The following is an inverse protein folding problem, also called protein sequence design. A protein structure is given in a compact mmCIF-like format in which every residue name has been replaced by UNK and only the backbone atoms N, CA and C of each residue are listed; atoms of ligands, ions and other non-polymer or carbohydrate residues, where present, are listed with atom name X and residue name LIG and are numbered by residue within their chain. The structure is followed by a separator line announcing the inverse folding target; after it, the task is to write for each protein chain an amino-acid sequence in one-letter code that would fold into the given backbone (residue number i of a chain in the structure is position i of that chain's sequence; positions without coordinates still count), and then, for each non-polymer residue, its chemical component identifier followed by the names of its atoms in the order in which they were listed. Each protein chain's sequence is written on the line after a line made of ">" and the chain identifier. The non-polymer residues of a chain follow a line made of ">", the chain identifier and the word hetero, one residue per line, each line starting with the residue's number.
data_IF_137226978648
#
_entry.id   IF_137226978648
#
_cell.length_a   1.000
_cell.length_b   1.000
_cell.length_c   1.000
_cell.angle_alpha   90.00
_cell.angle_beta   90.00
_cell.angle_gamma   90.00
#
_symmetry.space_group_name_H-M   'P 1'
#
loop_
_entity.id
_entity.type
_entity.pdbx_description
1 polymer ?
#
# COMPACT_ATOMS: atom_id res chain seq x y z
N UNK A 1 -5.04 -11.66 -15.67
CA UNK A 1 -3.22 -11.85 -15.57
C UNK A 1 -2.51 -10.99 -14.13
N UNK A 2 -1.73 -11.34 -13.67
CA UNK A 2 -1.32 -10.60 -12.38
C UNK A 2 -0.20 -9.52 -13.17
N UNK A 3 0.28 -8.43 -11.88
CA UNK A 3 1.18 -7.92 -12.61
C UNK A 3 2.77 -8.29 -13.44
N UNK A 4 2.96 -9.44 -12.47
CA UNK A 4 4.44 -10.07 -12.89
C UNK A 4 4.24 -11.12 -14.14
N UNK A 5 3.51 -11.65 -14.87
CA UNK A 5 3.04 -11.87 -16.07
C UNK A 5 2.66 -10.95 -16.69
N UNK A 6 2.20 -10.03 -16.96
CA UNK A 6 2.44 -8.81 -17.77
C UNK A 6 3.29 -8.28 -17.52
N UNK A 7 4.28 -8.30 -16.51
CA UNK A 7 5.99 -7.92 -16.91
C UNK A 7 6.21 -8.56 -17.89
N UNK A 8 5.91 -10.30 -17.83
CA UNK A 8 6.86 -10.87 -18.41
C UNK A 8 6.83 -10.77 -20.11
N UNK A 9 5.19 -10.18 -20.49
CA UNK A 9 4.47 -10.17 -21.95
C UNK A 9 5.60 -8.94 -22.36
N UNK A 10 5.64 -7.96 -21.40
CA UNK A 10 6.87 -6.16 -21.73
C UNK A 10 8.20 -7.41 -22.05
N UNK A 11 8.89 -7.93 -21.16
CA UNK A 11 9.97 -8.22 -22.13
C UNK A 11 10.25 -9.16 -23.20
N UNK A 12 9.05 -9.79 -23.00
CA UNK A 12 9.13 -10.98 -24.34
C UNK A 12 8.71 -9.88 -25.95
N UNK A 13 8.24 -8.40 -25.60
CA UNK A 13 8.16 -8.01 -26.80
C UNK A 13 6.56 -8.20 -27.07
N UNK A 14 5.79 -9.37 -26.90
CA UNK A 14 5.05 -9.67 -27.02
C UNK A 14 3.04 -9.29 -26.68
N UNK A 15 3.45 -8.25 -26.21
CA UNK A 15 2.19 -7.30 -25.70
C UNK A 15 1.38 -6.84 -27.01
N UNK A 16 0.33 -7.17 -26.91
CA UNK A 16 -0.32 -6.79 -27.94
C UNK A 16 -2.34 -6.49 -27.55
N UNK A 17 -2.97 -6.20 -28.20
CA UNK A 17 -4.34 -6.03 -28.20
C UNK A 17 -4.89 -5.16 -26.77
N UNK A 18 -6.60 -5.33 -26.24
CA UNK A 18 -6.75 -4.33 -25.64
C UNK A 18 -6.42 -4.94 -23.82
N UNK A 19 -5.89 -4.16 -22.95
CA UNK A 19 -5.90 -4.40 -21.22
C UNK A 19 -6.67 -3.15 -20.51
N UNK A 20 -6.86 -3.90 -19.55
CA UNK A 20 -7.41 -2.76 -18.12
C UNK A 20 -6.07 -2.94 -17.36
N UNK A 21 -6.43 -2.03 -17.09
CA UNK A 21 -5.20 -1.58 -15.52
C UNK A 21 -6.05 -1.23 -14.37
N UNK A 22 -6.40 -2.56 -13.74
CA UNK A 22 -7.30 -1.87 -12.39
C UNK A 22 -6.56 -2.45 -10.71
N UNK A 23 -6.84 -1.39 -9.55
CA UNK A 23 -6.45 -1.48 -8.41
C UNK A 23 -6.13 -0.66 -8.20
N UNK A 24 -5.27 -0.47 -6.28
CA UNK A 24 -4.99 0.79 -5.97
C UNK A 24 -3.71 0.99 -5.96
N UNK A 25 -2.98 0.50 -6.49
CA UNK A 25 -1.24 0.55 -6.58
C UNK A 25 -0.83 1.50 -7.54
N UNK A 26 -1.25 2.51 -7.71
CA UNK A 26 -1.17 4.04 -8.22
C UNK A 26 0.28 4.01 -9.23
N UNK A 27 0.95 4.14 -8.35
CA UNK A 27 2.57 3.88 -8.61
C UNK A 27 3.38 3.02 -9.06
N UNK A 28 2.67 1.60 -9.02
CA UNK A 28 2.94 0.60 -9.81
C UNK A 28 2.48 0.13 -11.01
N UNK A 29 1.05 0.75 -11.29
CA UNK A 29 0.81 0.66 -12.64
C UNK A 29 1.45 1.88 -12.89
N UNK A 30 1.88 2.69 -12.57
CA UNK A 30 2.40 4.14 -13.51
C UNK A 30 3.67 3.52 -13.81
N UNK A 31 4.68 2.64 -13.06
CA UNK A 31 6.24 2.18 -13.07
C UNK A 31 6.05 1.14 -14.48
N UNK A 32 4.58 0.58 -14.37
CA UNK A 32 4.67 -0.33 -15.34
C UNK A 32 3.99 -0.28 -16.85
N UNK A 33 3.22 0.87 -16.69
CA UNK A 33 3.05 1.73 -18.15
C UNK A 33 4.34 2.53 -18.47
N UNK A 34 5.35 2.98 -17.79
CA UNK A 34 6.27 3.51 -18.42
C UNK A 34 7.40 2.42 -18.63
N UNK A 35 7.21 1.02 -18.20
CA UNK A 35 8.09 0.18 -18.52
C UNK A 35 7.48 -0.37 -20.00
N UNK A 36 6.02 -0.21 -20.40
CA UNK A 36 5.59 -0.59 -21.50
C UNK A 36 5.68 0.00 -22.68
N UNK A 37 5.89 1.39 -22.10
CA UNK A 37 6.35 2.61 -23.27
C UNK A 37 7.72 2.33 -24.00
N UNK A 38 8.51 2.18 -22.24
CA UNK A 38 10.03 2.09 -23.25
C UNK A 38 10.35 0.83 -23.90
N UNK A 39 9.36 -0.24 -23.65
CA UNK A 39 9.52 -1.38 -24.59
C UNK A 39 9.24 -1.56 -25.85
N UNK A 40 7.69 -0.56 -26.27
CA UNK A 40 6.96 -0.47 -28.02
C UNK A 40 7.31 0.79 -28.47
N UNK A 41 8.19 2.08 -27.45
CA UNK A 41 8.18 2.92 -28.23
C UNK A 41 9.14 3.59 -28.65
N UNK A 42 10.72 4.04 -29.50
CA UNK A 42 11.98 4.33 -29.66
C UNK A 42 11.80 5.92 -28.61
N UNK A 43 12.84 5.81 -28.41
CA UNK A 43 13.34 7.14 -27.55
C UNK A 43 13.56 8.13 -27.94
N UNK A 44 12.20 9.19 -27.53
CA UNK A 44 12.39 10.43 -27.46
C UNK A 44 11.19 10.39 -28.97
N UNK A 45 10.60 9.49 -29.11
CA UNK A 45 9.46 9.57 -30.01
C UNK A 45 7.90 9.17 -29.51
N UNK A 46 8.08 8.86 -27.99
CA UNK A 46 6.50 8.96 -27.22
C UNK A 46 5.31 9.37 -27.38
N UNK A 47 5.55 11.04 -28.19
CA UNK A 47 4.24 11.87 -28.05
C UNK A 47 4.07 11.77 -29.29
N UNK A 48 4.60 10.79 -30.56
CA UNK A 48 4.18 10.07 -32.03
C UNK A 48 3.60 9.22 -31.84
N UNK A 49 4.22 8.24 -30.71
CA UNK A 49 3.55 7.09 -30.64
C UNK A 49 2.62 6.67 -29.75
N UNK A 50 1.94 7.60 -28.93
CA UNK A 50 1.31 7.55 -28.02
C UNK A 50 0.23 8.32 -28.34
N UNK A 51 -1.03 7.40 -27.77
CA UNK A 51 -2.01 8.52 -27.53
C UNK A 51 -2.82 8.18 -26.34
N UNK A 52 -2.81 9.67 -25.28
CA UNK A 52 -3.34 9.21 -24.04
C UNK A 52 -4.63 10.45 -24.07
N UNK A 53 -5.97 9.48 -23.30
CA UNK A 53 -7.40 9.87 -23.99
C UNK A 53 -7.98 9.86 -22.62
N UNK A 54 -8.71 11.21 -22.03
CA UNK A 54 -9.65 10.89 -20.97
C UNK A 54 -11.13 10.77 -21.22
N UNK A 55 -11.68 9.70 -20.89
CA UNK A 55 -12.74 9.55 -20.99
C UNK A 55 -13.42 9.23 -22.41
N UNK A 56 -12.49 8.95 -23.44
CA UNK A 56 -13.09 9.53 -25.05
C UNK A 56 -14.16 8.73 -25.24
N UNK A 57 -14.76 9.02 -26.57
CA UNK A 57 -15.92 8.23 -27.06
C UNK A 57 -15.80 7.09 -27.64
N UNK A 58 -16.25 6.00 -28.06
CA UNK A 58 -15.53 5.02 -28.95
C UNK A 58 -15.05 4.87 -29.87
N UNK A 59 -15.63 5.91 -31.26
CA UNK A 59 -14.76 6.55 -32.25
C UNK A 59 -13.55 6.98 -31.71
N UNK A 60 -13.05 7.71 -31.22
CA UNK A 60 -12.09 8.44 -31.15
C UNK A 60 -10.72 6.97 -31.01
N UNK A 61 -10.86 6.10 -29.61
CA UNK A 61 -10.49 4.93 -29.12
C UNK A 61 -10.07 4.11 -30.42
N UNK A 62 -11.09 4.13 -31.26
CA UNK A 62 -11.00 3.00 -32.41
C UNK A 62 -9.96 3.83 -33.55
N UNK A 63 -9.91 5.11 -34.06
CA UNK A 63 -9.67 5.89 -34.75
C UNK A 63 -8.14 6.23 -34.33
N UNK A 64 -7.79 6.45 -33.00
CA UNK A 64 -6.44 5.82 -32.32
C UNK A 64 -5.37 4.94 -32.68
N UNK A 65 -6.34 3.51 -32.35
CA UNK A 65 -5.63 2.15 -32.34
C UNK A 65 -5.52 2.18 -34.19
N UNK A 66 -6.21 2.67 -35.16
CA UNK A 66 -6.04 2.57 -36.26
C UNK A 66 -5.04 3.16 -36.92
N UNK A 67 -4.67 4.03 -36.34
CA UNK A 67 -3.51 5.34 -36.85
C UNK A 67 -2.45 3.77 -36.80
N UNK A 68 -1.62 3.94 -38.31
CA UNK A 68 -0.72 3.12 -38.26
C UNK A 68 0.49 4.03 -37.59
N UNK A 69 1.39 3.12 -36.49
CA UNK A 69 2.74 3.37 -35.53
C UNK A 69 3.09 4.31 -36.89
N UNK A 70 4.48 5.28 -36.18
CA UNK A 70 5.18 6.25 -37.09
C UNK A 70 6.34 5.69 -36.29
N UNK A 71 7.65 4.86 -37.31
CA UNK A 71 9.00 5.13 -37.19
C UNK A 71 9.02 4.10 -35.99
N UNK A 72 7.85 2.83 -35.08
CA UNK A 72 8.04 2.10 -34.01
C UNK A 72 7.03 0.71 -34.60
N UNK A 73 7.07 -0.24 -34.17
CA UNK A 73 6.56 -1.35 -34.80
C UNK A 73 4.84 -1.58 -33.80
N UNK A 74 4.60 -1.19 -33.14
CA UNK A 74 3.65 -0.46 -32.34
C UNK A 74 3.40 1.05 -32.22
N UNK A 75 1.68 1.20 -31.92
CA UNK A 75 1.33 2.31 -30.94
C UNK A 75 0.59 2.40 -29.77
N UNK A 76 0.92 2.78 -28.75
CA UNK A 76 0.42 2.91 -27.17
C UNK A 76 -0.97 3.90 -27.49
N UNK A 77 -1.94 3.43 -27.02
CA UNK A 77 -3.16 4.07 -26.89
C UNK A 77 -3.77 4.00 -25.71
N UNK A 78 -3.95 5.26 -24.31
CA UNK A 78 -3.64 4.65 -23.34
C UNK A 78 -5.56 5.55 -23.00
N UNK A 79 -6.01 4.84 -22.20
CA UNK A 79 -7.64 5.56 -22.01
C UNK A 79 -7.25 5.38 -20.55
N UNK A 80 -7.86 6.73 -20.02
CA UNK A 80 -8.13 7.04 -18.63
C UNK A 80 -9.73 7.04 -17.69
N UNK A 81 -9.82 6.62 -17.10
CA UNK A 81 -11.24 6.51 -16.27
C UNK A 81 -12.43 6.62 -17.43
N UNK A 82 -12.96 5.99 -17.93
CA UNK A 82 -13.53 5.66 -19.22
C UNK A 82 -14.55 5.41 -18.21
N UNK A 83 -15.93 5.77 -18.52
CA UNK A 83 -17.05 5.95 -17.97
C UNK A 83 -17.84 4.19 -17.61
N UNK A 84 -17.72 3.68 -18.73
CA UNK A 84 -18.33 2.31 -18.90
C UNK A 84 -17.76 1.16 -18.22
N UNK A 85 -16.76 1.52 -17.67
CA UNK A 85 -15.88 0.62 -16.59
C UNK A 85 -15.85 1.20 -15.31
N UNK A 86 -16.53 2.25 -14.82
CA UNK A 86 -16.86 3.14 -13.77
C UNK A 86 -18.08 2.86 -13.33
N UNK A 87 -18.77 2.21 -14.06
CA UNK A 87 -20.36 2.54 -13.58
C UNK A 87 -21.28 3.55 -14.18
N UNK A 88 -20.84 4.51 -14.41
CA UNK A 88 -21.57 5.96 -14.89
C UNK A 88 -22.60 5.77 -16.38
N UNK A 89 -22.12 4.90 -17.23
CA UNK A 89 -22.47 4.75 -18.17
C UNK A 89 -22.31 3.08 -18.77
N UNK A 90 -23.32 2.89 -20.20
CA UNK A 90 -22.78 1.42 -20.78
C UNK A 90 -21.52 1.58 -22.06
N UNK A 91 -21.14 0.68 -22.41
CA UNK A 91 -20.15 0.86 -23.42
C UNK A 91 -20.85 0.92 -25.07
N UNK A 92 -20.28 1.72 -25.79
CA UNK A 92 -20.84 1.21 -27.39
C UNK A 92 -20.95 0.14 -27.80
N UNK A 93 -21.55 -0.34 -28.59
CA UNK A 93 -21.63 -1.48 -29.25
C UNK A 93 -20.30 -1.82 -30.15
N UNK A 94 -20.13 -0.64 -30.91
CA UNK A 94 -18.52 -0.24 -31.47
C UNK A 94 -16.94 -1.11 -30.94
N UNK A 95 -17.29 -0.30 -29.78
CA UNK A 95 -16.04 -0.94 -28.73
C UNK A 95 -16.17 -1.95 -28.14
N UNK A 96 -16.98 -2.65 -27.90
CA UNK A 96 -17.29 -3.91 -27.19
C UNK A 96 -16.64 -4.90 -28.34
N UNK A 97 -17.52 -4.49 -29.81
CA UNK A 97 -16.91 -5.56 -30.73
C UNK A 97 -15.35 -5.49 -31.69
N UNK A 98 -15.04 -3.98 -31.43
CA UNK A 98 -13.89 -4.00 -31.51
C UNK A 98 -12.47 -4.67 -30.33
N UNK A 99 -12.76 -4.39 -29.31
CA UNK A 99 -11.94 -4.65 -28.71
C UNK A 99 -11.36 -6.01 -28.57
N UNK A 100 -11.85 -7.46 -29.42
CA UNK A 100 -10.94 -8.71 -29.14
C UNK A 100 -10.43 -8.34 -30.60
N UNK A 101 -10.54 -7.20 -31.53
CA UNK A 101 -10.20 -6.97 -32.96
C UNK A 101 -8.80 -5.90 -33.03
N UNK A 102 -8.35 -5.31 -31.72
CA UNK A 102 -7.34 -4.70 -31.50
C UNK A 102 -6.48 -5.20 -32.50
N UNK A 103 -5.82 -4.03 -33.27
CA UNK A 103 -4.41 -4.39 -34.21
C UNK A 103 -3.50 -5.11 -33.50
N UNK A 104 -2.90 -5.79 -34.47
CA UNK A 104 -1.39 -6.37 -33.44
C UNK A 104 -0.53 -5.21 -33.28
N UNK A 105 -0.40 -4.32 -34.33
CA UNK A 105 0.34 -2.98 -33.98
C UNK A 105 -0.35 -1.98 -32.94
N UNK A 106 -1.18 -1.99 -32.33
CA UNK A 106 -1.84 -1.35 -31.59
C UNK A 106 -1.95 -1.97 -30.04
N UNK A 107 -1.25 -1.42 -28.90
CA UNK A 107 -1.92 -1.65 -27.12
C UNK A 107 -2.88 -1.10 -26.99
N UNK A 108 -3.66 -1.16 -26.52
CA UNK A 108 -4.65 0.20 -26.22
C UNK A 108 -4.69 -0.53 -24.71
N UNK A 109 -4.62 0.47 -23.36
CA UNK A 109 -4.75 0.44 -21.95
C UNK A 109 -5.86 1.51 -21.39
N UNK A 110 -6.68 0.89 -20.82
CA UNK A 110 -7.51 1.54 -20.04
C UNK A 110 -6.96 1.51 -18.30
N UNK A 111 -6.74 2.53 -17.80
CA UNK A 111 -6.31 3.34 -16.81
C UNK A 111 -7.92 3.46 -15.63
N UNK A 112 -7.89 2.44 -14.77
CA UNK A 112 -9.03 2.94 -13.50
C UNK A 112 -8.16 3.21 -12.28
N UNK A 113 -8.93 4.02 -11.36
CA UNK A 113 -8.55 4.42 -10.40
C UNK A 113 -9.09 3.62 -9.36
N UNK A 114 -8.43 2.44 -8.39
CA UNK A 114 -9.17 1.25 -8.45
C UNK A 114 -9.87 0.42 -8.86
N UNK A 115 -10.40 -0.39 -8.49
CA UNK A 115 -11.27 -1.51 -9.10
C UNK A 115 -12.12 -1.20 -10.49
N UNK A 116 -12.33 -1.72 -11.51
CA UNK A 116 -13.67 -1.44 -12.76
C UNK A 116 -14.89 -2.31 -12.01
N UNK A 117 -15.74 -1.95 -12.88
CA UNK A 117 -17.11 -2.33 -11.89
C UNK A 117 -17.24 -3.56 -13.14
N UNK A 118 -16.90 -5.19 -12.75
CA UNK A 118 -16.50 -6.20 -12.97
C UNK A 118 -18.19 -6.78 -14.25
N UNK A 119 -19.90 -5.99 -13.37
CA UNK A 119 -20.77 -6.41 -14.23
C UNK A 119 -20.88 -5.73 -15.47
N UNK A 120 -20.11 -4.37 -15.81
CA UNK A 120 -20.10 -4.19 -17.14
C UNK A 120 -19.49 -4.95 -18.14
N UNK A 121 -20.08 -4.65 -20.10
CA UNK A 121 -19.71 -5.10 -20.82
C UNK A 121 -18.84 -5.25 -21.57
N UNK A 122 -18.04 -3.59 -21.23
CA UNK A 122 -16.66 -3.58 -20.91
C UNK A 122 -15.71 -4.30 -20.55
N UNK A 123 -16.04 -4.36 -19.08
CA UNK A 123 -14.50 -5.31 -18.57
C UNK A 123 -14.98 -6.97 -18.66
N UNK A 124 -15.95 -7.14 -19.34
CA UNK A 124 -16.49 -8.39 -19.76
C UNK A 124 -15.48 -8.67 -21.16
N UNK A 125 -15.59 -7.68 -21.92
CA UNK A 125 -15.23 -8.03 -23.13
C UNK A 125 -13.26 -7.85 -23.16
N UNK A 126 -12.82 -7.24 -22.44
CA UNK A 126 -11.09 -7.01 -22.17
C UNK A 126 -11.29 -8.23 -21.28
N UNK A 127 -11.60 -9.04 -20.45
CA UNK A 127 -11.63 -9.95 -19.65
C UNK A 127 -11.16 -10.79 -20.57
N UNK A 128 -11.85 -11.17 -21.42
CA UNK A 128 -12.46 -12.54 -22.45
C UNK A 128 -11.16 -12.37 -23.19
N UNK A 129 -10.54 -11.27 -23.93
CA UNK A 129 -9.38 -10.97 -24.67
C UNK A 129 -8.17 -11.56 -23.50
N UNK A 130 -8.20 -11.74 -22.14
CA UNK A 130 -7.38 -11.72 -21.31
C UNK A 130 -6.49 -10.80 -20.63
N UNK A 131 -7.08 -9.56 -20.95
CA UNK A 131 -5.98 -8.26 -20.68
C UNK A 131 -6.85 -7.38 -19.60
N UNK A 132 -6.89 -8.22 -18.55
CA UNK A 132 -7.27 -7.65 -17.25
C UNK A 132 -6.17 -8.03 -16.20
N UNK A 133 -5.28 -6.57 -15.84
CA UNK A 133 -4.05 -6.68 -14.88
C UNK A 133 -4.77 -5.94 -13.93
N UNK A 134 -4.43 -7.04 -13.02
CA UNK A 134 -4.74 -6.55 -11.44
C UNK A 134 -3.47 -5.90 -10.63
N UNK A 135 -3.55 -4.44 -9.74
CA UNK A 135 -2.49 -3.76 -9.13
C UNK A 135 -3.04 -4.02 -8.00
N UNK A 136 -3.36 -5.10 -7.04
CA UNK A 136 -3.28 -4.95 -5.39
C UNK A 136 -2.41 -5.05 -4.69
N UNK A 137 -3.13 -4.78 -3.40
CA UNK A 137 -2.21 -4.14 -2.46
C UNK A 137 -1.08 -5.11 -2.51
N UNK A 138 0.32 -4.91 -2.62
CA UNK A 138 1.35 -5.78 -2.31
C UNK A 138 1.51 -6.33 -0.77
N UNK A 139 1.82 -7.11 -0.79
CA UNK A 139 1.97 -8.55 0.38
C UNK A 139 3.11 -7.69 1.11
N UNK A 140 3.37 -7.89 2.30
CA UNK A 140 4.46 -7.59 2.88
C UNK A 140 5.51 -7.84 2.48
N UNK A 141 5.98 -9.05 1.81
CA UNK A 141 7.18 -10.09 1.60
C UNK A 141 7.30 -9.56 -0.14
N UNK A 142 6.46 -8.78 -0.20
CA UNK A 142 6.56 -7.95 -1.87
C UNK A 142 6.78 -6.62 -1.85
N UNK A 143 6.22 -6.14 -0.74
CA UNK A 143 6.73 -4.79 -0.57
C UNK A 143 8.21 -4.64 -0.01
N UNK A 144 8.78 -5.47 0.55
CA UNK A 144 10.01 -5.77 1.08
C UNK A 144 11.04 -5.91 -0.06
N UNK A 145 10.63 -6.58 -0.93
CA UNK A 145 11.45 -7.34 -2.20
C UNK A 145 10.71 -5.31 -3.43
N UNK A 146 9.90 -5.05 -3.22
CA UNK A 146 9.95 -3.65 -4.26
C UNK A 146 10.73 -2.09 -3.36
N UNK A 147 10.96 -2.47 -1.99
CA UNK A 147 11.80 -1.66 -1.67
C UNK A 147 13.40 -1.57 -1.82
N UNK A 148 13.77 -3.41 -1.75
CA UNK A 148 14.90 -3.52 -2.09
C UNK A 148 15.56 -2.98 -3.65
N UNK A 149 14.47 -3.44 -4.50
CA UNK A 149 14.70 -3.23 -5.78
C UNK A 149 14.85 -1.60 -6.28
N UNK A 150 13.97 -0.85 -5.12
CA UNK A 150 13.88 0.32 -5.65
C UNK A 150 14.94 0.96 -5.41
N UNK A 151 16.23 0.85 -4.35
CA UNK A 151 17.71 1.42 -3.75
C UNK A 151 17.96 0.82 -4.74
N UNK A 152 18.10 -0.33 -5.42
CA UNK A 152 18.69 -0.57 -6.65
C UNK A 152 18.86 -0.29 -7.73
N UNK A 153 17.38 0.39 -7.96
CA UNK A 153 17.36 1.31 -9.40
C UNK A 153 18.30 2.78 -8.65
N UNK A 154 18.48 2.84 -7.58
CA UNK A 154 19.18 4.60 -7.16
C UNK A 154 20.58 4.07 -7.04
N UNK A 155 20.98 3.36 -7.08
CA UNK A 155 22.42 2.73 -7.03
C UNK A 155 23.16 2.33 -5.64
N UNK A 156 21.64 2.14 -5.02
CA UNK A 156 22.01 1.75 -3.54
C UNK A 156 21.44 0.58 -3.32
N UNK A 157 21.93 -0.66 -1.98
CA UNK A 157 21.91 -1.43 -1.23
C UNK A 157 21.13 -1.03 -0.08
N UNK A 158 20.33 -2.17 0.23
CA UNK A 158 19.71 -2.72 1.73
C UNK A 158 19.31 -3.74 1.67
N UNK A 159 19.70 -3.88 3.16
CA UNK A 159 19.15 -5.20 3.58
C UNK A 159 17.78 -5.75 3.70
N UNK A 160 17.33 -7.22 3.59
CA UNK A 160 16.00 -7.31 3.33
C UNK A 160 15.37 -6.58 4.95
N UNK A 161 16.19 -7.27 6.42
CA UNK A 161 16.11 -6.70 7.62
C UNK A 161 15.86 -4.79 7.41
N UNK A 162 16.44 -4.08 6.84
CA UNK A 162 16.46 -2.19 6.50
C UNK A 162 15.12 -2.38 5.76
N UNK A 163 14.82 -2.82 4.94
CA UNK A 163 13.66 -2.98 4.40
C UNK A 163 12.20 -2.71 4.90
N UNK A 164 12.38 -4.18 6.32
CA UNK A 164 10.97 -4.41 6.79
C UNK A 164 11.41 -3.00 7.82
N UNK A 165 12.00 -2.74 8.40
CA UNK A 165 12.21 -1.51 9.23
C UNK A 165 11.66 -0.49 8.25
N UNK A 166 11.66 0.17 7.47
CA UNK A 166 11.53 0.93 6.47
C UNK A 166 10.03 0.97 6.39
N UNK A 167 9.43 -0.15 5.50
CA UNK A 167 8.21 -0.54 5.59
C UNK A 167 7.36 -0.65 6.17
N UNK A 168 7.68 -0.65 7.77
CA UNK A 168 7.21 -0.75 9.26
C UNK A 168 6.98 0.92 9.87
N UNK A 169 7.88 1.66 9.17
CA UNK A 169 8.47 2.97 9.99
C UNK A 169 7.38 4.09 9.07
N UNK A 170 7.03 3.72 7.59
CA UNK A 170 6.51 4.74 6.92
C UNK A 170 5.30 4.39 6.52
N UNK A 171 4.94 2.96 6.70
CA UNK A 171 3.67 2.24 6.54
C UNK A 171 3.90 1.53 4.82
N UNK A 172 2.62 0.74 4.16
CA UNK A 172 2.39 0.54 2.86
C UNK A 172 2.06 1.04 1.71
N UNK A 173 2.28 2.62 1.85
CA UNK A 173 2.02 3.07 0.85
C UNK A 173 2.85 3.26 0.10
N UNK A 174 2.98 3.18 -1.04
CA UNK A 174 4.19 2.99 -2.34
C UNK A 174 4.54 4.56 -2.87
N UNK A 175 3.49 5.27 -2.60
CA UNK A 175 4.13 6.81 -2.84
C UNK A 175 5.06 7.15 -1.84
N UNK A 176 4.54 7.04 -0.20
CA UNK A 176 5.18 8.02 0.47
C UNK A 176 6.35 6.93 0.23
N UNK A 177 6.49 5.34 0.48
CA UNK A 177 7.87 4.75 0.70
C UNK A 177 8.93 5.71 -0.64
N UNK A 178 8.35 5.41 -1.60
CA UNK A 178 9.02 5.95 -2.92
C UNK A 178 9.99 7.20 -2.60
N UNK A 179 9.39 8.47 -1.43
CA UNK A 179 9.61 9.70 -1.33
C UNK A 179 10.67 9.29 0.05
N UNK A 180 10.20 8.13 0.39
CA UNK A 180 11.60 8.20 1.75
C UNK A 180 12.46 7.26 1.25
N UNK A 181 12.36 6.31 0.25
CA UNK A 181 13.63 5.69 -0.34
C UNK A 181 14.82 6.91 -1.36
N UNK A 182 14.12 7.76 -2.08
CA UNK A 182 14.84 9.01 -2.66
C UNK A 182 15.07 9.94 -1.77
N UNK A 183 14.74 10.16 -0.40
CA UNK A 183 15.11 10.64 0.83
C UNK A 183 16.42 10.36 1.09
N UNK A 184 16.57 8.79 1.68
CA UNK A 184 17.68 7.99 2.28
C UNK A 184 18.29 7.69 1.03
N UNK A 185 18.32 7.03 -0.18
CA UNK A 185 19.43 7.40 -1.10
C UNK A 185 19.86 8.68 -1.28
N UNK A 186 19.77 9.93 -1.06
CA UNK A 186 20.42 11.26 -0.67
C UNK A 186 20.82 11.17 0.37
N UNK A 187 20.52 10.48 1.58
CA UNK A 187 21.53 11.25 3.07
C UNK A 187 22.88 10.01 2.52
N UNK A 188 22.47 8.84 1.76
CA UNK A 188 23.91 7.82 1.84
C UNK A 188 24.72 8.73 1.38
N UNK A 189 24.27 9.90 0.26
CA UNK A 189 25.60 10.29 -0.63
C UNK A 189 26.88 9.49 -1.18
N UNK A 190 27.94 9.18 -1.09
CA UNK A 190 28.79 8.25 -1.87
C UNK A 190 28.57 7.48 -1.36
N UNK A 191 28.21 6.36 -0.49
CA UNK A 191 27.64 5.22 0.39
C UNK A 191 26.68 4.47 -0.31
N UNK A 192 27.47 3.04 -1.00
CA UNK A 192 26.74 2.10 -1.26
C UNK A 192 25.34 1.51 -0.45
N UNK A 193 25.22 1.52 0.91
CA UNK A 193 24.57 1.03 1.47
C UNK A 193 23.73 1.69 2.19
N UNK A 194 22.28 1.93 2.62
CA UNK A 194 21.44 2.25 3.53
C UNK A 194 21.29 1.92 4.19
N UNK A 195 21.51 1.86 5.89
CA UNK A 195 21.42 1.60 7.28
C UNK A 195 20.16 1.32 8.07
N UNK A 196 19.50 0.75 8.63
CA UNK A 196 18.77 0.72 9.90
C UNK A 196 19.06 2.38 10.65
N UNK A 197 20.30 2.77 10.88
CA UNK A 197 19.90 3.52 11.53
C UNK A 197 19.93 5.29 10.51
N UNK A 198 19.75 4.97 9.55
CA UNK A 198 19.53 6.15 8.36
C UNK A 198 17.87 6.36 8.32
N UNK A 199 17.43 4.85 8.48
CA UNK A 199 16.13 4.79 8.37
C UNK A 199 15.23 5.66 9.95
N UNK A 200 15.75 5.49 11.08
CA UNK A 200 15.59 5.86 12.26
C UNK A 200 16.01 7.55 12.81
N UNK A 201 17.02 7.98 11.56
CA UNK A 201 17.48 9.39 11.86
C UNK A 201 16.20 10.37 11.14
N UNK A 202 15.97 9.49 9.78
CA UNK A 202 15.17 10.60 8.91
C UNK A 202 13.75 9.90 8.33
N UNK A 203 13.54 8.68 8.12
CA UNK A 203 12.43 8.01 7.80
C UNK A 203 11.26 8.91 8.72
N UNK A 204 9.63 8.91 7.68
CA UNK A 204 8.61 9.60 8.20
C UNK A 204 8.02 8.74 8.82
N UNK A 205 7.89 8.71 10.34
CA UNK A 205 6.70 7.83 11.04
C UNK A 205 5.65 7.71 10.62
N UNK A 206 4.87 6.56 10.60
CA UNK A 206 3.81 6.46 9.93
C UNK A 206 2.46 6.79 11.50
N UNK A 207 1.32 6.93 11.41
CA UNK A 207 0.63 6.99 12.87
C UNK A 207 0.93 5.55 13.86
N UNK A 208 0.70 4.58 12.47
CA UNK A 208 1.00 2.98 13.32
C UNK A 208 2.13 3.22 14.02
N UNK A 209 3.31 3.24 13.34
CA UNK A 209 4.72 3.31 14.17
C UNK A 209 4.40 4.10 15.19
N UNK A 210 4.22 5.27 15.11
CA UNK A 210 4.08 6.27 16.51
C UNK A 210 3.42 5.63 17.80
N UNK A 211 2.20 4.86 17.42
CA UNK A 211 1.77 4.02 18.25
C UNK A 211 2.29 2.63 18.87
N UNK A 212 2.90 1.81 17.85
CA UNK A 212 3.91 0.56 18.44
C UNK A 212 5.00 1.20 19.54
N UNK A 213 5.49 2.73 18.98
CA UNK A 213 6.66 3.21 20.06
C UNK A 213 5.45 4.01 21.42
N UNK A 214 4.70 4.45 21.01
CA UNK A 214 3.81 4.90 22.63
C UNK A 214 3.70 3.86 23.71
N UNK A 215 3.25 2.19 22.60
CA UNK A 215 3.09 1.54 23.18
C UNK A 215 4.20 0.74 24.05
N UNK A 216 5.56 0.95 23.33
CA UNK A 216 6.60 0.44 23.82
C UNK A 216 7.08 1.48 25.36
N UNK A 217 6.81 2.47 24.87
CA UNK A 217 6.71 3.54 26.44
C UNK A 217 6.15 3.23 27.52
N UNK A 218 4.67 3.05 27.31
CA UNK A 218 3.69 2.73 28.22
C UNK A 218 4.55 1.37 28.87
N UNK A 219 4.36 0.11 28.15
CA UNK A 219 5.31 -0.88 28.59
C UNK A 219 6.41 -0.84 29.50
N UNK A 220 7.25 0.19 28.72
CA UNK A 220 8.20 0.62 29.74
C UNK A 220 8.47 1.52 31.04
N UNK A 221 6.85 1.89 31.50
CA UNK A 221 6.52 2.52 32.00
C UNK A 221 7.11 4.53 32.03
N UNK A 222 7.56 4.75 31.02
CA UNK A 222 7.92 5.94 30.26
C UNK A 222 6.61 7.04 30.12
N UNK A 223 6.09 7.35 31.16
CA UNK A 223 4.64 7.78 30.88
C UNK A 223 4.61 9.53 30.12
N UNK A 224 5.78 10.40 30.50
CA UNK A 224 6.33 11.52 29.82
C UNK A 224 6.60 11.41 28.08
N UNK A 225 7.20 9.82 28.11
CA UNK A 225 7.54 9.30 26.44
C UNK A 225 6.54 9.45 26.08
N UNK A 226 5.63 8.54 26.29
CA UNK A 226 4.11 8.19 25.57
C UNK A 226 3.47 9.32 25.80
N UNK A 227 2.92 10.03 26.57
CA UNK A 227 2.49 11.66 25.94
C UNK A 227 3.16 12.34 25.25
N UNK A 228 4.37 12.61 25.26
CA UNK A 228 5.16 13.63 23.94
C UNK A 228 4.36 12.88 22.59
N UNK A 229 4.91 11.33 22.46
CA UNK A 229 4.05 11.15 21.24
C UNK A 229 2.90 11.10 20.56
N UNK A 230 1.62 11.17 21.94
CA UNK A 230 0.67 11.28 21.53
C UNK A 230 0.31 12.75 20.99
N UNK A 231 1.00 13.62 21.79
CA UNK A 231 0.56 15.35 21.76
C UNK A 231 1.34 15.69 20.33
N UNK A 232 2.18 14.92 19.97
CA UNK A 232 3.21 14.99 18.84
C UNK A 232 1.94 15.05 17.59
N UNK A 233 1.59 13.53 17.91
CA UNK A 233 0.15 12.87 16.76
C UNK A 233 -0.63 14.11 16.44
N UNK A 234 -1.21 14.36 17.71
CA UNK A 234 -1.98 15.32 17.62
C UNK A 234 -2.24 16.96 17.02
N UNK A 235 -0.88 17.14 17.76
CA UNK A 235 -0.11 18.56 16.37
C UNK A 235 -0.13 18.04 15.50
N UNK A 236 0.00 16.95 14.78
CA UNK A 236 0.51 17.00 13.09
C UNK A 236 -1.15 16.47 12.57
N UNK A 237 -2.16 17.29 13.36
CA UNK A 237 -3.92 16.57 12.84
C UNK A 237 -4.32 15.39 12.90
N UNK A 238 -3.55 14.35 13.52
CA UNK A 238 -3.91 12.98 13.74
C UNK A 238 -5.65 12.56 14.41
N UNK A 239 -6.52 12.45 13.85
CA UNK A 239 -7.88 11.84 15.22
C UNK A 239 -7.42 10.85 15.68
N UNK A 240 -7.86 11.58 17.01
CA UNK A 240 -7.84 10.85 18.52
C UNK A 240 -8.84 9.56 18.38
N UNK A 241 -9.85 9.75 17.54
CA UNK A 241 -10.45 7.98 17.90
C UNK A 241 -10.04 7.33 17.07
N UNK A 242 -8.91 7.79 16.10
CA UNK A 242 -8.31 7.08 14.83
C UNK A 242 -7.37 6.30 16.07
N UNK A 243 -6.31 7.23 16.47
CA UNK A 243 -5.27 7.10 17.66
C UNK A 243 -5.81 5.70 18.62
N UNK A 244 -7.07 6.02 18.93
CA UNK A 244 -7.59 5.19 20.00
C UNK A 244 -7.87 3.59 19.25
N UNK A 245 -8.62 3.64 18.36
CA UNK A 245 -8.88 2.34 17.90
C UNK A 245 -7.57 1.46 17.18
N UNK A 246 -6.37 2.38 17.11
CA UNK A 246 -4.88 1.99 16.80
C UNK A 246 -4.31 1.10 18.16
N UNK A 247 -4.69 1.96 18.97
CA UNK A 247 -4.39 1.91 20.30
C UNK A 247 -5.02 0.31 20.87
N UNK A 248 -6.25 0.23 20.52
CA UNK A 248 -7.07 -1.14 20.87
C UNK A 248 -6.82 -1.94 19.81
N UNK A 249 -6.34 -2.15 18.72
CA UNK A 249 -5.92 -2.64 17.60
C UNK A 249 -4.22 -3.44 18.28
N UNK A 250 -3.71 -2.55 18.77
CA UNK A 250 -2.45 -2.86 19.45
C UNK A 250 -2.29 -4.06 20.59
N UNK A 251 -3.61 -3.45 21.54
CA UNK A 251 -3.65 -3.89 22.88
C UNK A 251 -4.44 -5.59 22.54
N UNK A 252 -5.47 -5.84 21.19
CA UNK A 252 -5.97 -6.98 20.50
C UNK A 252 -4.99 -7.99 20.28
N UNK A 253 -3.94 -7.84 19.47
CA UNK A 253 -2.69 -8.28 19.31
C UNK A 253 -1.63 -8.65 20.36
N UNK A 254 -1.77 -8.04 21.13
CA UNK A 254 -1.47 -8.33 22.37
C UNK A 254 -1.88 -9.30 23.48
N UNK A 255 -3.28 -9.00 23.11
CA UNK A 255 -4.15 -10.50 23.91
C UNK A 255 -4.24 -11.68 22.94
N UNK A 256 -4.10 -11.50 21.69
CA UNK A 256 -4.13 -12.98 20.36
C UNK A 256 -2.58 -13.82 20.96
N UNK A 257 -1.49 -12.65 21.36
CA UNK A 257 -0.17 -13.35 21.71
C UNK A 257 -0.16 -14.04 22.91
N UNK A 258 -1.06 -13.74 24.06
CA UNK A 258 -1.30 -13.99 25.52
C UNK A 258 -2.07 -15.60 25.01
N UNK A 259 -3.39 -15.77 24.57
CA UNK A 259 -3.74 -16.67 24.44
C UNK A 259 -2.78 -17.73 23.63
N UNK A 260 -2.09 -17.78 22.25
CA UNK A 260 -1.12 -18.51 21.68
C UNK A 260 -0.44 -18.71 22.48
N UNK A 261 0.05 -17.67 23.57
CA UNK A 261 1.20 -18.15 24.48
C UNK A 261 0.37 -19.33 25.61
N UNK A 262 -0.47 -19.67 25.22
CA UNK A 262 -1.33 -20.26 26.87
C UNK A 262 -1.34 -21.49 26.37
N UNK A 263 -1.51 -21.61 24.71
CA UNK A 263 -1.63 -22.39 23.76
C UNK A 263 -0.40 -23.15 23.70
N UNK A 264 0.46 -22.70 24.79
CA UNK A 264 1.69 -23.02 24.13
C UNK A 264 2.00 -23.00 22.60
N UNK A 265 1.97 -22.78 21.90
CA UNK A 265 2.66 -22.13 20.33
C UNK A 265 4.16 -22.02 20.29
N UNK A 266 4.70 -21.96 19.32
CA UNK A 266 5.90 -21.49 19.65
C UNK A 266 5.91 -19.99 18.84
N UNK A 267 6.95 -19.53 19.27
CA UNK A 267 7.24 -18.16 18.27
C UNK A 267 7.24 -18.08 17.32
N UNK A 268 7.65 -19.02 16.56
CA UNK A 268 7.45 -18.88 15.26
C UNK A 268 5.93 -19.09 14.37
N UNK A 269 5.50 -19.83 15.27
CA UNK A 269 3.35 -20.15 15.44
C UNK A 269 2.97 -19.03 14.90
N UNK A 270 2.88 -18.26 16.55
CA UNK A 270 2.72 -17.13 16.94
C UNK A 270 2.49 -15.83 15.63
N UNK A 271 3.89 -15.29 15.73
CA UNK A 271 4.08 -15.10 14.17
C UNK A 271 3.14 -15.24 12.94
N UNK A 272 3.60 -16.40 12.93
CA UNK A 272 2.85 -16.87 11.08
C UNK A 272 0.87 -16.67 11.57
N UNK A 273 0.79 -16.52 12.86
CA UNK A 273 -0.69 -16.68 13.18
C UNK A 273 -1.33 -15.17 13.25
N UNK A 274 -0.84 -14.31 13.90
CA UNK A 274 -0.77 -13.12 13.88
C UNK A 274 -1.35 -12.04 12.39
N UNK A 275 -0.60 -12.53 10.91
CA UNK A 275 -1.02 -11.77 10.08
C UNK A 275 -0.26 -10.86 9.71
N UNK A 276 0.37 -10.40 10.63
CA UNK A 276 1.17 -9.23 10.14
C UNK A 276 2.94 -9.48 10.42
N UNK A 277 3.58 -8.12 9.81
CA UNK A 277 4.30 -7.80 9.14
C UNK A 277 5.55 -8.36 10.35
N UNK A 278 6.83 -9.54 9.78
CA UNK A 278 7.61 -10.51 10.87
C UNK A 278 8.17 -9.09 11.98
N UNK A 279 8.83 -7.92 11.42
CA UNK A 279 9.52 -7.06 12.57
C UNK A 279 8.02 -6.90 13.48
N UNK A 280 6.99 -6.10 12.81
CA UNK A 280 6.09 -5.79 13.97
C UNK A 280 5.70 -7.13 14.85
N UNK A 281 5.28 -8.42 14.20
CA UNK A 281 5.19 -9.58 14.87
C UNK A 281 5.91 -9.40 16.54
N UNK A 282 7.46 -9.37 16.48
CA UNK A 282 8.65 -9.56 17.32
C UNK A 282 7.98 -8.39 18.15
N UNK A 283 7.66 -7.27 17.79
CA UNK A 283 8.05 -6.24 18.50
C UNK A 283 6.84 -6.18 19.39
N UNK A 284 5.21 -6.82 18.60
CA UNK A 284 4.35 -6.94 19.58
C UNK A 284 4.43 -8.06 20.52
N UNK A 285 5.06 -9.22 20.23
CA UNK A 285 5.47 -10.17 21.24
C UNK A 285 6.31 -9.30 22.23
N UNK A 286 7.51 -8.85 22.46
CA UNK A 286 7.98 -8.11 23.18
C UNK A 286 7.42 -7.04 24.04
N UNK A 287 6.48 -6.36 23.42
CA UNK A 287 5.61 -5.75 24.10
C UNK A 287 4.70 -6.66 25.06
N UNK A 288 4.12 -7.99 24.58
CA UNK A 288 3.03 -8.54 25.06
C UNK A 288 3.72 -9.18 26.30
N UNK A 289 5.12 -9.46 26.27
CA UNK A 289 5.62 -9.91 27.69
C UNK A 289 5.75 -9.08 28.52
N UNK A 290 5.42 -8.00 29.13
CA UNK A 290 5.59 -6.75 29.62
C UNK A 290 4.32 -6.36 30.27
N UNK A 291 3.55 -7.42 29.96
CA UNK A 291 1.83 -7.60 30.62
C UNK A 291 1.48 -8.78 31.02
N UNK A 292 0.79 -9.43 31.60
CA UNK A 292 0.06 -10.55 31.84
C UNK A 292 -1.10 -10.86 31.30
N UNK A 293 -1.58 -11.75 31.22
CA UNK A 293 -3.14 -11.81 30.06
C UNK A 293 -4.19 -11.12 30.84
N UNK A 294 -4.41 -10.90 31.76
CA UNK A 294 -5.35 -9.98 32.91
C UNK A 294 -5.13 -8.76 32.94
N UNK A 295 -3.65 -7.95 32.80
CA UNK A 295 -3.56 -6.99 32.13
C UNK A 295 -3.48 -6.33 30.81
N UNK A 296 -3.47 -7.46 29.77
CA UNK A 296 -3.83 -7.27 28.57
C UNK A 296 -5.31 -6.84 28.18
N UNK A 297 -6.21 -7.43 28.77
CA UNK A 297 -7.41 -8.04 28.56
C UNK A 297 -8.42 -6.68 29.16
N UNK A 298 -8.01 -5.74 30.73
CA UNK A 298 -7.87 -4.62 31.09
C UNK A 298 -7.98 -3.74 30.09
N UNK A 299 -6.86 -3.76 29.76
CA UNK A 299 -6.34 -3.00 28.53
C UNK A 299 -7.17 -2.33 27.06
N UNK A 300 -7.45 -3.62 26.88
CA UNK A 300 -8.48 -3.92 25.74
C UNK A 300 -9.86 -3.44 26.09
N UNK A 301 -10.58 -3.62 27.26
CA UNK A 301 -11.96 -3.33 27.93
C UNK A 301 -11.58 -1.68 28.62
N UNK A 302 -10.44 -1.09 28.52
CA UNK A 302 -10.40 0.39 28.98
C UNK A 302 -10.73 0.91 27.63
N UNK A 303 -9.93 1.12 26.23
CA UNK A 303 -10.10 1.14 25.09
C UNK A 303 -11.56 1.45 24.53
N UNK A 304 -12.10 -0.04 24.55
CA UNK A 304 -13.32 -0.07 24.35
C UNK A 304 -14.44 0.68 25.09
N UNK A 305 -14.49 1.09 26.15
CA UNK A 305 -15.20 1.52 26.98
C UNK A 305 -15.04 2.89 26.50
N UNK A 306 -13.57 3.55 26.28
CA UNK A 306 -13.25 4.97 25.87
C UNK A 306 -14.25 5.19 24.51
N UNK A 307 -13.95 4.43 23.60
CA UNK A 307 -13.89 4.44 21.92
C UNK A 307 -16.10 4.21 22.26
N UNK A 308 -16.22 3.36 22.82
CA UNK A 308 -18.08 3.01 22.94
C UNK A 308 -18.45 4.42 23.42
N UNK A 309 -18.05 5.43 24.94
CA UNK A 309 -18.21 6.39 25.54
C UNK A 309 -18.35 7.60 24.74
N UNK A 310 -17.08 7.63 23.93
CA UNK A 310 -17.06 9.05 22.84
C UNK A 310 -18.31 8.94 21.94
N UNK A 311 -18.35 7.82 21.11
CA UNK A 311 -19.26 7.14 19.85
C UNK A 311 -20.84 7.42 20.36
N UNK A 312 -21.29 6.88 21.74
CA UNK A 312 -22.58 7.32 22.64
C UNK A 312 -23.02 8.84 22.71
N UNK A 313 -22.17 9.93 22.45
CA UNK A 313 -21.90 10.94 23.46
C UNK A 313 -21.73 11.44 24.33
N UNK A 314 -21.33 10.25 25.32
CA UNK A 314 -20.89 10.62 26.73
C UNK A 314 -20.03 10.89 27.52
N UNK A 315 -18.86 11.03 26.25
CA UNK A 315 -17.70 12.07 26.54
C UNK A 315 -17.58 12.23 25.63
N UNK A 316 -16.64 13.75 25.71
CA UNK A 316 -16.09 14.62 24.68
C UNK A 316 -15.03 13.63 24.30
N UNK A 317 -14.48 13.88 23.37
CA UNK A 317 -13.53 13.04 22.15
C UNK A 317 -11.93 14.15 23.13
N UNK A 318 -12.03 14.91 23.61
CA UNK A 318 -11.08 15.35 24.69
C UNK A 318 -10.66 14.98 25.55
N UNK A 319 -9.76 14.37 25.64
CA UNK A 319 -9.69 13.66 27.40
C UNK A 319 -9.46 12.00 27.39
N UNK A 320 -11.00 11.91 25.93
CA UNK A 320 -11.03 10.53 26.33
C UNK A 320 -9.88 9.96 26.26
N UNK A 321 -9.09 9.75 25.09
CA UNK A 321 -7.43 8.68 24.89
C UNK A 321 -6.62 9.27 26.12
N UNK A 322 -6.44 10.02 26.40
CA UNK A 322 -5.71 10.59 27.60
C UNK A 322 -6.11 9.87 28.90
N UNK A 323 -6.93 10.01 29.20
CA UNK A 323 -7.70 8.97 30.23
C UNK A 323 -7.89 7.64 30.18
N UNK A 324 -8.08 7.01 29.20
CA UNK A 324 -7.49 5.46 29.05
C UNK A 324 -6.07 5.01 28.81
N UNK A 325 -5.07 5.68 28.08
CA UNK A 325 -3.57 5.70 28.26
C UNK A 325 -3.24 6.06 29.96
N UNK A 326 -4.11 6.92 30.82
CA UNK A 326 -3.50 7.06 31.80
C UNK A 326 -4.18 5.54 32.73
N UNK A 327 -5.42 5.19 32.64
CA UNK A 327 -5.69 4.04 33.15
C UNK A 327 -5.06 2.92 33.01
N UNK A 328 -4.43 2.91 31.69
CA UNK A 328 -3.79 1.75 31.09
C UNK A 328 -2.22 1.87 31.68
N UNK A 329 -1.36 2.99 32.15
CA UNK A 329 -0.50 3.12 33.00
C UNK A 329 -0.63 2.62 34.39
N UNK A 330 -1.70 2.61 34.98
CA UNK A 330 -1.87 2.13 36.54
C UNK A 330 -1.88 0.66 36.04
N UNK A 331 -2.20 0.02 35.43
CA UNK A 331 -2.52 -1.10 35.26
C UNK A 331 -1.20 -1.97 35.52
N UNK A 332 -0.29 -1.40 35.32
CA UNK A 332 1.22 -1.87 35.31
C UNK A 332 2.00 -1.63 36.87
N UNK A 333 1.24 -0.61 37.76
CA UNK A 333 2.02 -0.44 38.54
C UNK A 333 0.98 -1.51 39.80
N UNK A 334 -0.07 -1.76 39.98
CA UNK A 334 -0.35 -2.86 40.49
C UNK A 334 0.20 -3.97 40.02
#
# INVERSE_FOLDING_TARGET
>A
MDRKEFTQLIKAGTVSGAYLFEGVEENIKAATLQALRKAILPEGMEELGESLMDAPDASAIIAACETLPFLADKRLVIVREHPALTGRSDADEKLLSYIPNVPESAVLVFLCRGKADARKKLYTAIKKAGGIVSFAPLTDAELNAWVVKAFAGLGKSVSPQTASVLTFTVGSDTALLRREIDKLAALAGDRDTVTEEDVHAVATRSIECTVFEMVDAVVAGQQGKAFGLLRDMLTAGSDRLGILAMLLRQFRLMQHIKIMQYEKLSPADIKTRLGIAPFAAERCIRQAAGYTGGQVKKAVQICLNAEYKVKSGGWNQEGALEAAMLEIFHLKQR
#
